data_IF_586140643332
#
_entry.id   IF_586140643332
#
_cell.length_a   1.000
_cell.length_b   1.000
_cell.length_c   1.000
_cell.angle_alpha   90.00
_cell.angle_beta   90.00
_cell.angle_gamma   90.00
#
_symmetry.space_group_name_H-M   'P 1'
#
loop_
_entity.id
_entity.type
_entity.pdbx_description
1 polymer ?
#
# COMPACT_ATOMS: atom_id res chain seq x y z
N UNK A 1 5.68 31.69 38.31
CA UNK A 1 5.41 30.27 38.29
C UNK A 1 4.73 30.27 36.22
N UNK A 2 5.56 29.45 36.14
CA UNK A 2 5.16 29.04 34.71
C UNK A 2 4.50 27.81 34.71
N UNK A 3 3.35 27.79 33.61
CA UNK A 3 2.67 27.04 33.09
C UNK A 3 3.39 25.65 32.35
N UNK A 4 3.45 24.75 33.11
CA UNK A 4 4.12 23.88 32.30
C UNK A 4 2.82 22.94 31.97
N UNK A 5 2.62 23.55 30.16
CA UNK A 5 1.46 22.74 29.66
C UNK A 5 1.75 21.52 29.22
N UNK A 6 0.91 20.70 30.23
CA UNK A 6 1.33 19.15 29.78
C UNK A 6 0.67 18.82 28.26
N UNK A 7 1.69 18.30 27.33
CA UNK A 7 1.65 17.86 25.67
C UNK A 7 1.08 16.99 25.89
N UNK A 8 -0.70 16.42 26.51
CA UNK A 8 -0.77 14.93 25.69
C UNK A 8 -0.70 15.00 24.54
N UNK A 9 -0.14 13.95 24.06
CA UNK A 9 0.89 13.57 22.68
C UNK A 9 -0.41 11.86 23.05
N UNK A 10 -1.45 12.82 22.15
CA UNK A 10 -2.67 12.32 20.95
C UNK A 10 -1.66 11.11 20.61
N UNK A 11 -2.02 9.92 21.03
CA UNK A 11 -1.34 8.57 20.07
C UNK A 11 -1.75 8.68 19.03
N UNK A 12 -1.59 8.08 17.73
CA UNK A 12 -2.11 7.93 16.68
C UNK A 12 -2.40 6.30 16.11
N UNK A 13 -3.94 5.91 16.55
CA UNK A 13 -4.53 4.62 16.49
C UNK A 13 -4.54 4.48 15.12
N UNK A 14 -3.73 4.95 14.23
CA UNK A 14 -3.12 4.37 12.53
C UNK A 14 -1.69 4.04 12.85
N UNK A 15 -1.22 4.75 13.13
CA UNK A 15 0.12 4.63 13.49
C UNK A 15 0.80 2.98 14.17
N UNK A 16 -0.26 2.94 15.48
CA UNK A 16 -0.30 1.94 16.02
C UNK A 16 -0.10 0.53 15.53
N UNK A 17 -1.30 0.83 14.56
CA UNK A 17 -1.28 -0.56 13.58
C UNK A 17 -0.47 -0.69 12.48
N UNK A 18 0.01 -0.06 11.74
CA UNK A 18 0.21 0.11 10.26
C UNK A 18 1.78 0.55 10.56
N UNK A 19 2.33 1.42 11.97
CA UNK A 19 3.88 1.84 11.86
C UNK A 19 3.66 3.43 11.68
N UNK A 20 4.75 3.64 11.51
CA UNK A 20 5.60 4.99 11.62
C UNK A 20 5.29 5.54 9.84
N UNK A 21 4.23 5.58 9.59
CA UNK A 21 3.82 6.00 8.23
C UNK A 21 4.58 7.60 7.75
N UNK A 22 3.89 8.28 8.54
CA UNK A 22 5.10 9.66 8.48
C UNK A 22 6.43 9.58 7.67
N UNK A 23 7.00 9.01 8.79
CA UNK A 23 8.68 8.54 8.61
C UNK A 23 8.84 7.31 7.47
N UNK A 24 8.09 7.03 6.94
CA UNK A 24 8.23 5.97 6.13
C UNK A 24 8.19 6.89 4.82
N UNK A 25 6.70 7.71 4.57
CA UNK A 25 6.40 8.70 3.24
C UNK A 25 8.20 9.32 3.23
N UNK A 26 8.30 10.24 4.33
CA UNK A 26 9.60 11.19 4.34
C UNK A 26 10.75 10.44 3.85
N UNK A 27 11.24 9.19 4.13
CA UNK A 27 11.83 8.55 4.25
C UNK A 27 12.20 7.91 2.14
N UNK A 28 10.81 8.02 1.46
CA UNK A 28 10.72 7.15 0.39
C UNK A 28 10.80 8.85 -0.80
N UNK A 29 10.28 9.55 0.06
CA UNK A 29 10.60 11.13 -0.90
C UNK A 29 12.35 11.29 -0.97
N UNK A 30 12.77 11.29 0.26
CA UNK A 30 14.37 11.65 0.22
C UNK A 30 14.85 10.48 -0.63
N UNK A 31 14.50 9.92 -0.97
CA UNK A 31 15.33 8.33 -1.68
C UNK A 31 15.07 8.74 -2.70
N UNK A 32 13.46 9.02 -3.20
CA UNK A 32 13.23 9.86 -4.86
C UNK A 32 13.67 11.06 -5.24
N UNK A 33 14.23 11.76 -4.77
CA UNK A 33 14.77 12.80 -4.49
C UNK A 33 16.13 12.74 -4.59
N UNK A 34 16.73 12.07 -4.09
CA UNK A 34 18.26 11.64 -4.62
C UNK A 34 18.46 10.62 -5.89
N UNK A 35 16.87 10.16 -6.34
CA UNK A 35 17.14 9.97 -7.66
C UNK A 35 16.77 11.05 -9.06
N UNK A 36 16.29 11.90 -8.58
CA UNK A 36 16.29 13.33 -9.36
C UNK A 36 14.47 13.16 -9.93
N UNK A 37 13.62 12.41 -8.96
CA UNK A 37 12.02 12.02 -9.09
C UNK A 37 11.76 13.02 -7.60
N UNK A 38 11.06 14.00 -7.89
CA UNK A 38 10.22 15.06 -6.98
C UNK A 38 8.53 14.76 -6.92
N UNK A 39 8.07 14.74 -6.24
CA UNK A 39 6.85 13.97 -5.66
C UNK A 39 5.87 14.62 -4.76
N UNK A 40 6.58 15.91 -4.81
CA UNK A 40 5.58 17.13 -4.23
C UNK A 40 4.57 17.69 -4.66
N UNK A 41 4.20 17.52 -5.79
CA UNK A 41 3.54 18.01 -6.91
C UNK A 41 2.13 16.87 -7.03
N UNK A 42 2.54 16.22 -6.68
CA UNK A 42 1.37 15.15 -7.03
C UNK A 42 0.56 14.40 -5.68
N UNK A 43 -0.26 14.52 -6.12
CA UNK A 43 -1.19 13.83 -4.98
C UNK A 43 -0.79 12.45 -4.23
N UNK A 44 -0.87 11.98 -3.24
CA UNK A 44 -0.80 10.63 -2.87
C UNK A 44 -2.42 9.31 -3.02
N UNK A 45 -1.72 7.82 -3.71
CA UNK A 45 -2.90 7.25 -3.82
C UNK A 45 -3.50 6.80 -2.49
N UNK A 46 -2.30 5.88 -1.87
CA UNK A 46 -2.53 5.10 -0.55
C UNK A 46 -1.63 4.81 0.05
N UNK A 47 -1.30 4.34 1.30
CA UNK A 47 -0.51 3.67 2.04
C UNK A 47 -0.75 1.98 1.84
N UNK A 48 0.39 0.85 1.75
CA UNK A 48 0.88 -0.20 1.23
C UNK A 48 1.22 -0.82 2.42
N UNK A 49 0.43 -1.75 3.34
CA UNK A 49 1.09 -2.63 4.76
C UNK A 49 0.60 -4.23 4.18
N UNK A 50 2.03 -4.58 4.16
CA UNK A 50 1.92 -5.99 3.77
C UNK A 50 2.10 -7.17 5.37
N UNK A 51 1.51 -8.08 5.23
CA UNK A 51 1.35 -8.39 6.81
C UNK A 51 1.99 -9.67 6.61
N UNK A 52 2.87 -10.52 7.94
CA UNK A 52 3.46 -11.74 7.77
C UNK A 52 2.46 -13.01 7.62
N UNK A 53 1.28 -13.18 7.79
CA UNK A 53 0.36 -14.25 8.37
C UNK A 53 -0.99 -13.63 8.14
N UNK A 54 -1.44 -14.62 7.79
CA UNK A 54 -3.27 -14.84 7.62
C UNK A 54 -3.74 -13.91 9.18
N UNK A 55 -3.81 -14.51 10.22
CA UNK A 55 -4.30 -14.60 11.21
C UNK A 55 -3.65 -12.71 11.53
N UNK A 56 -2.81 -12.73 11.28
CA UNK A 56 -2.66 -10.68 11.86
C UNK A 56 -3.08 -10.47 10.57
N UNK A 57 -2.98 -10.59 9.07
CA UNK A 57 -3.76 -9.79 8.30
C UNK A 57 -5.38 -9.25 8.57
N UNK A 58 -6.22 -11.01 8.93
CA UNK A 58 -7.73 -10.21 9.42
C UNK A 58 -7.72 -9.33 10.93
N UNK A 59 -6.57 -9.65 11.57
CA UNK A 59 -6.33 -9.06 12.95
C UNK A 59 -6.57 -7.70 12.49
N UNK A 60 -5.29 -7.20 11.23
CA UNK A 60 -5.21 -5.71 11.19
C UNK A 60 -6.44 -4.76 10.38
N UNK A 61 -6.87 -5.93 9.65
CA UNK A 61 -8.00 -5.48 8.88
C UNK A 61 -9.11 -5.03 9.89
N UNK A 62 -9.69 -6.01 11.15
CA UNK A 62 -10.56 -5.96 11.96
C UNK A 62 -10.31 -4.58 13.04
N UNK A 63 -8.66 -4.26 13.32
CA UNK A 63 -8.19 -2.98 13.93
C UNK A 63 -8.86 -1.77 12.56
N UNK A 64 -8.40 -1.62 11.19
CA UNK A 64 -8.52 -0.24 10.68
C UNK A 64 -9.66 -0.26 10.47
N UNK A 65 -10.63 -0.94 10.38
CA UNK A 65 -11.84 -0.84 10.25
C UNK A 65 -12.88 -0.42 11.42
N UNK A 66 -12.25 0.27 12.34
CA UNK A 66 -12.93 0.70 13.50
C UNK A 66 -12.55 2.10 12.86
N UNK A 67 -11.66 3.02 12.22
CA UNK A 67 -11.27 3.94 11.63
C UNK A 67 -11.73 3.86 10.08
N UNK A 68 -12.43 3.09 10.00
CA UNK A 68 -12.76 3.24 8.62
C UNK A 68 -13.97 3.50 7.99
N UNK A 69 -14.50 3.86 6.64
CA UNK A 69 -15.80 4.37 6.54
C UNK A 69 -16.25 3.13 5.46
N UNK A 70 -15.44 2.31 4.61
CA UNK A 70 -15.74 1.41 3.78
C UNK A 70 -14.44 0.22 3.92
N UNK A 71 -14.69 -0.82 3.35
CA UNK A 71 -13.51 -1.58 3.16
C UNK A 71 -14.08 -2.37 2.08
N UNK A 72 -13.35 -2.40 0.68
CA UNK A 72 -13.77 -3.43 -0.29
C UNK A 72 -12.43 -4.20 -0.46
N UNK A 73 -12.69 -5.44 0.04
CA UNK A 73 -11.57 -6.99 -0.33
C UNK A 73 -12.43 -7.57 -1.41
N UNK A 74 -11.30 -7.69 -2.35
CA UNK A 74 -11.59 -8.30 -3.48
C UNK A 74 -9.89 -9.92 -4.04
N UNK A 75 -10.53 -10.58 -4.75
CA UNK A 75 -9.44 -11.20 -4.98
C UNK A 75 -8.29 -10.70 -5.77
N UNK A 76 -6.92 -10.85 -5.66
CA UNK A 76 -5.73 -10.14 -6.48
C UNK A 76 -4.92 -11.46 -6.34
N UNK A 77 -4.80 -12.16 -7.42
CA UNK A 77 -4.00 -13.24 -7.55
C UNK A 77 -3.90 -14.36 -6.83
N UNK A 78 -4.89 -14.46 -6.55
CA UNK A 78 -5.79 -15.83 -5.57
C UNK A 78 -6.00 -15.56 -4.35
N UNK A 79 -5.52 -13.69 -3.98
CA UNK A 79 -5.79 -13.82 -2.49
C UNK A 79 -6.45 -12.16 -2.16
N UNK A 80 -6.90 -12.75 -1.00
CA UNK A 80 -7.89 -10.71 -1.13
C UNK A 80 -7.02 -10.09 -0.44
N UNK A 81 -7.20 -8.95 -0.62
CA UNK A 81 -6.68 -7.67 -0.88
C UNK A 81 -7.45 -6.64 -0.37
N UNK A 82 -7.53 -5.92 0.68
CA UNK A 82 -8.29 -5.27 1.03
C UNK A 82 -8.12 -3.70 0.86
N UNK A 83 -9.06 -3.25 0.15
CA UNK A 83 -8.86 -1.63 0.24
C UNK A 83 -9.70 -0.72 1.09
N UNK A 84 -9.45 -0.70 2.11
CA UNK A 84 -9.83 0.17 3.45
C UNK A 84 -10.12 1.80 3.23
N UNK A 85 -10.49 2.56 2.76
CA UNK A 85 -11.24 3.89 3.22
C UNK A 85 -11.61 4.33 4.70
N UNK A 86 -10.02 5.00 4.88
CA UNK A 86 -10.09 6.14 6.61
C UNK A 86 -11.58 7.10 6.22
N UNK A 87 -12.59 7.52 7.39
CA UNK A 87 -13.41 8.36 7.54
C UNK A 87 -12.47 9.54 8.09
N UNK A 88 -11.32 9.64 8.56
CA UNK A 88 -10.01 10.63 8.05
C UNK A 88 -9.09 10.25 7.89
N UNK A 89 -8.83 11.39 6.34
CA UNK A 89 -7.45 11.00 5.64
C UNK A 89 -6.29 11.42 6.82
N UNK A 90 -4.85 10.93 6.37
CA UNK A 90 -3.82 10.61 7.31
C UNK A 90 -3.16 11.42 6.71
N UNK A 91 -2.78 12.80 7.78
CA UNK A 91 -1.46 13.65 6.95
C UNK A 91 -0.02 12.84 6.92
N UNK A 92 -0.30 12.41 5.65
CA UNK A 92 1.26 11.86 5.31
C UNK A 92 2.60 12.07 5.11
N UNK A 93 2.62 13.20 4.26
CA UNK A 93 3.54 14.36 3.94
C UNK A 93 3.05 16.04 3.86
N UNK A 94 3.47 16.37 4.17
CA UNK A 94 3.42 18.46 4.59
C UNK A 94 1.96 18.59 3.00
N UNK A 95 0.68 18.99 3.81
CA UNK A 95 -0.43 18.77 3.06
C UNK A 95 -1.02 18.26 2.11
N UNK A 96 0.10 16.45 1.87
CA UNK A 96 -0.47 15.29 1.51
C UNK A 96 -1.65 14.54 1.94
N UNK A 97 -2.79 14.39 1.55
CA UNK A 97 -3.04 13.55 2.94
C UNK A 97 -3.36 11.86 2.14
N UNK A 98 -3.89 11.34 2.81
CA UNK A 98 -4.08 9.74 2.31
C UNK A 98 -5.16 9.05 2.95
N UNK A 99 -6.19 8.65 2.18
CA UNK A 99 -7.12 8.36 2.88
C UNK A 99 -7.87 6.66 2.55
N UNK A 100 -6.87 6.34 2.10
CA UNK A 100 -6.84 4.76 1.08
C UNK A 100 -4.59 3.81 1.65
N UNK A 101 -5.88 2.83 2.55
CA UNK A 101 -4.79 1.71 2.91
C UNK A 101 -4.82 0.56 2.00
N UNK A 102 -4.08 0.02 1.75
CA UNK A 102 -3.70 -1.53 0.81
C UNK A 102 -3.30 -2.32 1.95
N UNK A 103 -4.55 -3.12 2.26
CA UNK A 103 -4.20 -4.35 3.32
C UNK A 103 -3.85 -5.45 2.54
N UNK A 104 -2.73 -5.86 2.89
CA UNK A 104 -1.80 -7.24 1.85
C UNK A 104 -1.52 -8.03 2.50
N UNK A 105 -2.22 -9.45 2.43
CA UNK A 105 -1.59 -10.68 2.92
C UNK A 105 -0.54 -10.63 2.51
N UNK A 106 0.14 -12.16 2.95
CA UNK A 106 1.42 -13.10 3.04
C UNK A 106 1.36 -13.79 1.51
N UNK A 107 2.16 -13.60 0.85
CA UNK A 107 2.71 -14.09 -0.59
C UNK A 107 3.27 -15.16 -0.29
N UNK A 108 3.46 -16.67 -0.84
CA UNK A 108 4.62 -17.51 -1.37
C UNK A 108 5.87 -17.39 -1.92
N UNK A 109 5.71 -15.68 -1.95
CA UNK A 109 7.49 -15.59 -2.28
C UNK A 109 8.34 -14.78 -1.05
N UNK A 110 9.55 -15.38 -0.93
CA UNK A 110 10.34 -15.12 0.02
C UNK A 110 11.08 -13.65 0.10
N UNK A 111 10.48 -12.57 -0.63
CA UNK A 111 10.89 -11.12 -0.94
C UNK A 111 10.19 -10.20 -1.02
N UNK A 112 9.77 -10.20 -0.12
CA UNK A 112 8.94 -8.90 0.86
C UNK A 112 8.96 -7.96 1.66
N UNK A 113 9.04 -6.99 2.17
CA UNK A 113 9.01 -5.69 3.03
C UNK A 113 7.98 -6.14 3.70
N UNK A 114 7.72 -6.63 5.14
CA UNK A 114 6.56 -6.73 5.87
C UNK A 114 6.21 -5.36 6.32
N UNK A 115 5.17 -4.84 7.01
CA UNK A 115 4.91 -3.67 7.34
C UNK A 115 4.63 -2.45 6.17
N UNK A 116 5.23 -1.24 6.36
CA UNK A 116 4.68 -0.08 5.37
C UNK A 116 5.34 -0.64 4.27
N UNK A 117 5.13 -1.27 2.94
CA UNK A 117 5.83 -1.80 1.66
C UNK A 117 5.65 -0.65 0.91
N UNK A 118 4.79 -0.29 0.43
CA UNK A 118 5.07 0.91 -0.68
C UNK A 118 4.23 2.32 -0.51
N UNK A 119 4.61 2.94 -1.05
CA UNK A 119 3.49 4.29 -1.04
C UNK A 119 3.27 4.73 -2.89
N UNK A 120 1.69 5.08 -3.22
CA UNK A 120 1.13 5.16 -4.36
C UNK A 120 1.28 6.75 -5.00
N UNK A 121 1.58 7.31 -5.55
CA UNK A 121 1.58 8.70 -5.92
C UNK A 121 1.10 8.77 -7.69
N UNK A 122 -0.26 9.55 -7.91
CA UNK A 122 -0.63 9.71 -8.75
C UNK A 122 -0.43 10.68 -9.59
N UNK A 123 0.41 10.36 -10.78
CA UNK A 123 0.75 11.29 -11.97
C UNK A 123 0.24 11.73 -12.39
N UNK A 124 -1.32 11.28 -13.10
CA UNK A 124 -2.31 11.27 -13.98
C UNK A 124 -2.07 11.33 -15.15
N UNK A 125 -2.86 11.81 -16.23
CA UNK A 125 -2.50 11.28 -17.63
C UNK A 125 -1.15 12.02 -18.64
N UNK A 126 -0.41 12.26 -17.25
CA UNK A 126 0.86 12.79 -17.60
C UNK A 126 2.41 11.34 -17.45
N UNK A 127 1.59 10.24 -17.26
CA UNK A 127 2.86 9.09 -16.56
C UNK A 127 3.25 8.56 -17.73
N UNK A 128 3.15 8.65 -18.81
CA UNK A 128 3.69 8.22 -19.97
C UNK A 128 4.95 9.07 -20.07
N UNK A 129 4.89 10.32 -19.79
CA UNK A 129 5.95 11.59 -20.55
C UNK A 129 7.00 11.40 -18.74
N UNK A 130 6.01 11.15 -17.89
CA UNK A 130 6.85 11.26 -16.33
C UNK A 130 7.45 9.78 -16.72
N UNK A 131 7.22 8.33 -17.31
CA UNK A 131 7.92 7.44 -17.23
C UNK A 131 8.92 7.56 -18.02
N UNK A 132 9.14 8.70 -19.26
CA UNK A 132 10.45 8.74 -20.31
C UNK A 132 11.38 9.34 -19.26
N UNK A 133 10.99 10.42 -18.72
CA UNK A 133 11.88 11.77 -18.07
C UNK A 133 12.68 10.49 -17.06
N UNK A 134 11.64 9.74 -16.08
CA UNK A 134 12.40 9.57 -15.29
C UNK A 134 13.07 8.08 -15.29
N UNK A 135 12.64 7.39 -17.01
CA UNK A 135 13.26 6.11 -17.17
C UNK A 135 14.88 5.28 -16.52
N UNK A 136 15.77 6.39 -16.07
CA UNK A 136 17.24 6.00 -15.54
C UNK A 136 16.63 5.90 -14.17
N UNK A 137 15.64 6.52 -13.49
CA UNK A 137 15.49 5.95 -12.16
C UNK A 137 14.59 4.92 -11.89
N UNK A 138 13.55 4.45 -12.56
CA UNK A 138 12.44 3.80 -12.65
C UNK A 138 13.12 2.50 -12.70
N UNK A 139 12.78 1.24 -12.13
CA UNK A 139 13.01 -0.20 -11.85
C UNK A 139 12.16 -1.22 -12.24
N UNK A 140 11.22 -0.59 -12.36
CA UNK A 140 10.01 -1.83 -13.33
C UNK A 140 8.52 -0.84 -13.93
N UNK A 141 8.02 -1.64 -14.36
CA UNK A 141 6.56 -1.30 -14.59
C UNK A 141 5.92 -2.68 -14.18
N UNK A 142 4.64 -2.31 -13.84
CA UNK A 142 3.89 -3.94 -13.25
C UNK A 142 2.67 -3.59 -14.15
N UNK A 143 1.81 -4.43 -14.73
CA UNK A 143 0.46 -4.36 -15.22
C UNK A 143 -0.34 -5.78 -14.17
N UNK A 144 -1.25 -4.78 -13.78
CA UNK A 144 -2.63 -5.58 -12.85
C UNK A 144 -3.56 -5.66 -13.44
N UNK A 145 -4.14 -4.60 -14.00
CA UNK A 145 -5.36 -4.24 -15.09
C UNK A 145 -4.71 -2.95 -16.32
N UNK A 146 -5.79 -3.28 -17.15
CA UNK A 146 -6.08 -2.48 -17.84
C UNK A 146 -5.95 -0.47 -17.08
N UNK A 147 -6.49 -0.49 -16.02
CA UNK A 147 -6.78 0.84 -15.58
C UNK A 147 -5.44 0.84 -14.32
N UNK A 148 -4.71 -0.33 -13.79
CA UNK A 148 -3.31 -0.19 -12.79
C UNK A 148 -2.38 -0.70 -13.52
N UNK A 149 -1.87 0.14 -14.44
CA UNK A 149 -0.28 -0.47 -14.75
C UNK A 149 0.75 0.93 -14.46
N UNK A 150 1.16 0.62 -12.89
CA UNK A 150 2.31 1.77 -12.06
C UNK A 150 3.21 1.09 -12.30
N UNK A 151 4.15 2.12 -13.44
CA UNK A 151 5.55 2.16 -13.45
C UNK A 151 6.15 2.20 -11.41
N UNK A 152 7.42 2.08 -11.23
CA UNK A 152 7.86 2.17 -9.81
C UNK A 152 9.20 2.15 -9.80
N UNK A 153 9.74 2.69 -8.32
CA UNK A 153 10.92 2.96 -7.81
C UNK A 153 11.39 1.47 -6.72
N UNK A 154 11.70 0.40 -7.09
CA UNK A 154 11.94 -0.31 -5.94
C UNK A 154 13.46 0.06 -5.26
N UNK A 155 13.77 0.05 -4.04
CA UNK A 155 14.75 -0.03 -3.08
C UNK A 155 15.50 -1.37 -2.44
N UNK A 156 16.15 -0.87 -2.06
CA UNK A 156 17.28 -2.14 -1.71
C UNK A 156 16.51 -2.58 -0.29
N UNK A 157 15.75 -2.49 0.65
CA UNK A 157 15.11 -3.18 1.42
C UNK A 157 13.68 -3.70 0.89
N UNK A 158 13.63 -3.26 -0.25
CA UNK A 158 12.26 -4.03 -0.57
C UNK A 158 11.09 -3.44 -0.55
N UNK A 159 11.18 -1.66 -0.04
CA UNK A 159 10.23 -1.19 -0.26
C UNK A 159 10.05 -0.36 -1.78
N UNK A 160 8.67 0.63 -2.04
CA UNK A 160 9.24 1.04 -3.03
C UNK A 160 7.66 2.14 -3.12
N UNK A 161 8.47 2.74 -4.52
CA UNK A 161 7.05 4.14 -4.49
C UNK A 161 6.59 3.67 -6.34
N UNK A 162 5.04 3.28 -6.11
CA UNK A 162 4.40 3.18 -7.55
C UNK A 162 3.86 4.52 -8.07
N UNK A 163 3.75 4.56 -9.25
CA UNK A 163 3.34 6.09 -10.02
C UNK A 163 2.33 5.47 -10.89
N UNK A 164 0.97 6.12 -10.67
CA UNK A 164 -0.02 5.87 -11.36
C UNK A 164 -1.08 6.75 -12.27
N UNK A 165 -1.47 6.16 -12.76
CA UNK A 165 -2.44 7.09 -14.22
C UNK A 165 -3.84 7.35 -13.10
N UNK A 166 -4.28 6.70 -12.14
CA UNK A 166 -5.42 7.41 -11.13
C UNK A 166 -5.43 6.78 -9.97
N UNK A 167 -6.19 7.25 -8.95
CA UNK A 167 -5.54 6.76 -7.84
C UNK A 167 -6.51 5.17 -7.64
N UNK A 168 -6.02 4.70 -6.61
CA UNK A 168 -7.25 3.46 -6.15
C UNK A 168 -8.37 3.98 -6.16
N UNK A 169 -8.54 4.62 -5.39
CA UNK A 169 -10.05 4.96 -5.14
C UNK A 169 -10.93 5.03 -6.21
N UNK A 170 -10.10 5.94 -7.13
CA UNK A 170 -11.24 6.13 -8.27
C UNK A 170 -11.19 4.87 -9.27
N UNK A 171 -10.68 3.98 -9.35
CA UNK A 171 -10.33 3.08 -9.84
C UNK A 171 -11.48 1.89 -9.52
N UNK A 172 -11.46 1.87 -7.91
CA UNK A 172 -12.14 0.60 -7.44
C UNK A 172 -13.81 1.25 -7.54
N UNK A 173 -13.85 3.10 -7.28
CA UNK A 173 -15.06 3.66 -7.87
C UNK A 173 -16.04 2.88 -9.21
N UNK A 174 -15.32 3.22 -10.16
CA UNK A 174 -15.62 3.24 -11.61
C UNK A 174 -15.96 1.12 -12.10
N UNK A 175 -14.91 0.58 -11.52
CA UNK A 175 -15.23 -0.49 -11.88
C UNK A 175 -15.56 -1.33 -10.90
N UNK A 176 -15.61 -1.35 -9.65
CA UNK A 176 -16.42 -1.98 -8.84
C UNK A 176 -17.58 -1.31 -8.30
N UNK A 177 -18.23 -0.25 -8.97
CA UNK A 177 -18.81 1.09 -7.78
C UNK A 177 -18.72 1.79 -6.57
N UNK A 178 -19.47 2.27 -5.81
CA UNK A 178 -18.93 3.02 -4.39
C UNK A 178 -18.65 2.10 -3.47
N UNK A 179 -17.38 2.59 -3.12
CA UNK A 179 -17.09 2.25 -1.48
C UNK A 179 -18.46 2.28 -0.31
N UNK A 180 -19.07 1.04 -0.67
CA UNK A 180 -20.30 1.14 0.05
C UNK A 180 -20.21 -0.10 1.50
N UNK A 181 -20.02 0.38 2.90
CA UNK A 181 -19.69 -0.55 3.72
C UNK A 181 -18.21 -1.35 3.61
N UNK A 182 -18.52 -2.78 4.32
CA UNK A 182 -17.77 -3.95 4.64
C UNK A 182 -17.56 -4.92 3.49
N UNK A 183 -16.99 -5.37 2.69
CA UNK A 183 -17.33 -6.28 2.01
C UNK A 183 -15.88 -6.89 2.14
N UNK A 184 -15.83 -8.29 2.58
CA UNK A 184 -15.17 -9.04 2.61
C UNK A 184 -15.59 -10.82 1.51
N UNK A 185 -13.59 -11.36 1.44
CA UNK A 185 -13.95 -12.42 0.95
C UNK A 185 -14.13 -13.49 1.72
N UNK A 186 -15.24 -13.97 1.69
CA UNK A 186 -15.98 -15.00 2.00
C UNK A 186 -15.54 -16.95 1.43
N UNK A 187 -15.36 -17.60 2.69
CA UNK A 187 -14.96 -18.95 2.47
C UNK A 187 -13.52 -19.02 1.43
N UNK A 188 -12.58 -17.72 1.64
CA UNK A 188 -11.16 -17.74 0.99
C UNK A 188 -10.13 -18.59 2.57
N UNK A 189 -9.41 -19.47 2.05
CA UNK A 189 -8.68 -19.96 2.85
C UNK A 189 -7.28 -20.56 2.30
N UNK A 190 -5.92 -19.85 3.65
CA UNK A 190 -4.73 -19.86 3.01
C UNK A 190 -4.49 -20.62 2.22
N UNK A 191 -4.06 -21.16 0.93
CA UNK A 191 -3.37 -21.90 1.16
C UNK A 191 -1.65 -22.70 1.67
N UNK A 192 -1.94 -24.10 2.57
CA UNK A 192 -1.07 -24.40 3.20
C UNK A 192 -0.25 -25.06 2.36
N UNK A 193 0.81 -24.47 2.59
CA UNK A 193 2.19 -24.93 2.07
C UNK A 193 2.59 -25.83 1.97
N UNK A 194 2.12 -26.83 1.10
CA UNK A 194 2.58 -28.67 0.96
C UNK A 194 3.93 -28.28 0.99
N UNK A 195 4.65 -28.39 2.03
CA UNK A 195 5.87 -28.92 2.03
C UNK A 195 6.34 -29.60 1.61
N UNK A 196 6.74 -29.68 0.20
CA UNK A 196 7.18 -30.94 -0.34
C UNK A 196 7.73 -31.91 0.20
N UNK A 197 7.19 -32.66 1.07
CA UNK A 197 8.39 -33.66 1.85
C UNK A 197 7.88 -35.05 1.18
N UNK A 198 9.17 -34.68 -0.21
CA UNK A 198 9.91 -36.03 -1.11
C UNK A 198 10.62 -35.51 -1.83
N UNK A 199 11.86 -36.31 -2.44
CA UNK A 199 12.74 -36.00 -2.82
C UNK A 199 12.18 -35.65 -4.19
N UNK A 200 12.34 -34.55 -4.89
CA UNK A 200 12.20 -34.31 -5.95
C UNK A 200 13.30 -35.21 -7.30
N UNK A 201 12.28 -35.76 -7.98
CA UNK A 201 13.23 -37.18 -8.46
C UNK A 201 13.42 -35.64 -10.35
N UNK A 202 14.58 -35.51 -9.90
CA UNK A 202 15.09 -34.77 -11.23
C UNK A 202 14.96 -35.32 -12.50
N UNK A 203 14.45 -34.48 -13.46
CA UNK A 203 14.22 -34.83 -14.55
C UNK A 203 15.46 -35.65 -15.14
N UNK A 204 15.38 -36.60 -16.13
CA UNK A 204 16.83 -37.39 -16.88
C UNK A 204 17.03 -36.70 -17.84
#
# INVERSE_FOLDING_TARGET
MADEGCHVTTSDPIAEIIGDYRAFAAMQRDRLVARGIDIAPYPLSHLAVRVADWDLYVHQRTLLERHASANSESLWNGRPISLIVLTEPLEVLDGTPVSLIELIPPVHQRVYRMGLEHLGVVVGEDIDDFSRLHRAALTGQQFQSPHVEPCYVLFEDFTHVKFYRRSFFDVVEDEEGRFEGFTHVEDWVPQRLVTATGPNPLPR
#
